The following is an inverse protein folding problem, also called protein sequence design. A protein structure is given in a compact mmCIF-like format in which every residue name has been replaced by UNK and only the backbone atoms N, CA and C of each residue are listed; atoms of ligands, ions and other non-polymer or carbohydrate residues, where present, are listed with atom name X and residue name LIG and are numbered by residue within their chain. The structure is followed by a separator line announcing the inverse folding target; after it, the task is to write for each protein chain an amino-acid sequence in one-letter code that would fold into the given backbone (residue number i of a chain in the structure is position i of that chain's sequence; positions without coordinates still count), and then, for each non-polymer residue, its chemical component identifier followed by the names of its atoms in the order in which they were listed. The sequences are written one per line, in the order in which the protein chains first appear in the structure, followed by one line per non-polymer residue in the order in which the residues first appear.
data_IF_104829042519
#
_entry.id   IF_104829042519
#
_cell.length_a   1.000
_cell.length_b   1.000
_cell.length_c   1.000
_cell.angle_alpha   90.00
_cell.angle_beta   90.00
_cell.angle_gamma   90.00
#
_symmetry.space_group_name_H-M   'P 1'
#
loop_
_entity.id
_entity.type
_entity.pdbx_description
1 polymer ?
#
# COMPACT_ATOMS: atom_id res chain seq x y z
N UNK A 1 11.28 -8.64 7.54
CA UNK A 1 10.13 -9.88 7.75
C UNK A 1 9.49 -9.89 8.92
N UNK A 2 8.78 -10.91 9.17
CA UNK A 2 8.80 -11.41 10.53
C UNK A 2 9.60 -11.94 11.63
N UNK A 3 10.76 -11.72 10.71
CA UNK A 3 12.25 -11.95 12.08
C UNK A 3 12.69 -11.09 12.57
N UNK A 4 12.67 -9.93 11.69
CA UNK A 4 12.96 -8.73 12.52
C UNK A 4 11.56 -7.85 13.64
N UNK A 5 10.35 -8.62 13.73
CA UNK A 5 9.68 -7.84 14.78
C UNK A 5 9.74 -8.72 16.20
N UNK A 6 9.57 -7.73 17.20
CA UNK A 6 10.24 -8.41 18.61
C UNK A 6 9.18 -9.41 19.07
N UNK A 7 7.70 -8.86 18.93
CA UNK A 7 7.13 -9.75 19.46
C UNK A 7 6.64 -11.57 18.45
N UNK A 8 7.49 -11.74 17.94
CA UNK A 8 8.10 -13.22 16.97
C UNK A 8 8.78 -13.55 17.59
N UNK A 9 9.88 -13.17 18.14
CA UNK A 9 11.33 -13.60 18.26
C UNK A 9 11.80 -13.01 20.16
N UNK A 10 12.66 -13.71 20.44
CA UNK A 10 13.27 -14.10 21.88
C UNK A 10 14.00 -12.86 22.26
N UNK A 11 14.19 -11.76 21.12
CA UNK A 11 14.91 -10.96 20.77
C UNK A 11 14.35 -9.45 21.47
N UNK A 12 14.72 -8.76 21.61
CA UNK A 12 14.32 -6.90 21.85
C UNK A 12 14.38 -6.76 20.50
N UNK A 13 13.23 -6.26 19.73
CA UNK A 13 13.26 -5.95 18.28
C UNK A 13 13.38 -4.79 17.88
N UNK A 14 13.45 -4.31 16.49
CA UNK A 14 13.60 -3.19 16.11
C UNK A 14 11.68 -2.38 15.93
N UNK A 15 11.49 -3.19 16.58
CA UNK A 15 9.31 -2.69 16.36
C UNK A 15 9.01 -2.48 17.03
N UNK A 16 9.25 -1.71 18.25
CA UNK A 16 8.58 -1.56 19.55
C UNK A 16 7.42 -0.77 19.15
N UNK A 17 7.07 -0.15 18.49
CA UNK A 17 5.63 0.04 18.22
C UNK A 17 4.63 -1.22 17.73
N UNK A 18 5.17 -1.35 16.92
CA UNK A 18 4.30 -2.83 16.10
C UNK A 18 3.88 -3.83 17.38
N UNK A 19 5.09 -3.89 18.16
CA UNK A 19 5.06 -5.11 19.33
C UNK A 19 3.91 -4.59 20.46
N UNK A 20 4.11 -3.48 20.63
CA UNK A 20 2.86 -2.72 21.26
C UNK A 20 1.69 -2.89 20.88
N UNK A 21 1.39 -2.31 19.99
CA UNK A 21 -0.12 -2.91 18.98
C UNK A 21 -0.72 -3.97 18.58
N UNK A 22 0.32 -4.94 18.26
CA UNK A 22 0.14 -6.32 18.21
C UNK A 22 -0.80 -6.95 19.59
N UNK A 23 -0.21 -6.62 20.72
CA UNK A 23 -1.08 -6.92 21.93
C UNK A 23 -2.32 -6.15 22.12
N UNK A 24 -3.03 -5.44 21.16
CA UNK A 24 -3.95 -4.77 21.50
C UNK A 24 -5.20 -5.16 19.99
N UNK A 25 -4.45 -6.48 18.84
CA UNK A 25 -4.81 -6.33 17.91
C UNK A 25 -5.05 -7.97 17.89
N UNK A 26 -5.67 -8.41 16.29
CA UNK A 26 -5.59 -9.46 16.11
C UNK A 26 -4.82 -9.86 15.25
N UNK A 27 -3.75 -10.77 15.77
CA UNK A 27 -2.51 -11.10 15.11
C UNK A 27 -2.51 -12.56 14.35
N UNK A 28 -2.23 -12.64 12.89
CA UNK A 28 -2.35 -13.49 11.85
C UNK A 28 -1.15 -14.18 12.23
N UNK A 29 -0.68 -15.41 12.83
CA UNK A 29 0.65 -16.00 13.08
C UNK A 29 0.99 -16.67 11.37
N UNK A 30 0.31 -17.32 10.76
CA UNK A 30 0.45 -17.83 9.72
C UNK A 30 -0.07 -17.04 8.91
N UNK A 31 -0.02 -16.34 8.22
CA UNK A 31 -0.12 -15.06 6.93
C UNK A 31 0.47 -15.81 5.66
N UNK A 32 -0.02 -15.82 4.64
CA UNK A 32 0.63 -16.20 3.22
C UNK A 32 0.32 -15.26 2.64
N UNK A 33 1.47 -14.69 1.80
CA UNK A 33 1.09 -13.86 0.34
C UNK A 33 0.85 -14.47 -0.58
N UNK A 34 -0.14 -13.93 -1.37
CA UNK A 34 -1.35 -14.66 -2.43
C UNK A 34 -0.57 -13.73 -3.80
N UNK A 35 1.03 -13.67 -3.86
CA UNK A 35 1.56 -13.04 -4.96
C UNK A 35 2.80 -13.17 -4.66
N UNK A 36 3.87 -12.79 -5.58
CA UNK A 36 5.29 -12.73 -5.43
C UNK A 36 6.42 -11.44 -5.03
N UNK A 37 5.19 -10.40 -6.22
CA UNK A 37 5.64 -8.99 -6.68
C UNK A 37 4.52 -8.32 -6.07
N UNK A 38 5.00 -6.84 -5.74
CA UNK A 38 3.83 -5.83 -5.32
C UNK A 38 2.48 -5.92 -6.37
N UNK A 39 2.88 -5.97 -7.51
CA UNK A 39 2.20 -5.74 -8.86
C UNK A 39 0.66 -6.88 -8.52
N UNK A 40 1.29 -8.02 -8.20
CA UNK A 40 0.32 -9.42 -7.56
C UNK A 40 0.09 -8.98 -6.16
N UNK A 41 0.47 -8.49 -5.43
CA UNK A 41 -0.25 -8.19 -4.15
C UNK A 41 -1.27 -7.27 -3.95
N UNK A 42 -1.05 -6.32 -4.59
CA UNK A 42 -2.22 -5.52 -4.51
C UNK A 42 -3.57 -5.40 -4.86
N UNK A 43 -3.81 -6.23 -6.28
CA UNK A 43 -5.14 -6.73 -6.83
C UNK A 43 -5.50 -8.16 -5.51
N UNK A 44 -4.52 -8.74 -5.25
CA UNK A 44 -4.78 -9.69 -3.76
C UNK A 44 -5.33 -9.38 -2.66
N UNK A 45 -4.82 -8.35 -1.97
CA UNK A 45 -5.25 -6.71 -0.78
C UNK A 45 -6.65 -6.54 -1.44
N UNK A 46 -6.95 -5.50 -2.32
CA UNK A 46 -7.90 -4.86 -2.46
C UNK A 46 -9.05 -5.27 -3.51
N UNK A 47 -8.75 -6.03 -4.01
CA UNK A 47 -10.53 -6.85 -4.98
C UNK A 47 -10.07 -8.80 -4.90
N UNK A 48 -9.28 -9.08 -3.58
CA UNK A 48 -9.57 -10.10 -3.77
C UNK A 48 -8.92 -11.53 -4.35
N UNK A 49 -7.95 -10.63 -5.61
CA UNK A 49 -7.95 -11.27 -6.93
C UNK A 49 -6.62 -11.92 -7.06
N UNK A 50 -6.25 -13.36 -6.69
CA UNK A 50 -5.33 -14.17 -6.22
C UNK A 50 -3.74 -14.47 -7.84
N UNK A 51 -2.86 -14.54 -7.61
CA UNK A 51 -1.81 -14.93 -8.56
C UNK A 51 -2.03 -15.66 -8.85
N UNK A 52 -3.06 -16.38 -9.91
CA UNK A 52 -3.10 -17.56 -10.26
C UNK A 52 -2.04 -17.94 -11.55
N UNK A 53 -1.73 -16.89 -12.38
CA UNK A 53 -1.14 -16.78 -13.57
C UNK A 53 0.13 -16.18 -13.77
N UNK A 54 1.14 -16.72 -14.88
CA UNK A 54 2.63 -16.17 -14.69
C UNK A 54 2.63 -14.40 -15.03
N UNK A 55 1.42 -14.05 -15.72
CA UNK A 55 1.18 -12.62 -16.06
C UNK A 55 0.45 -12.29 -14.71
N UNK A 56 1.32 -11.16 -14.31
CA UNK A 56 -0.05 -10.42 -13.48
C UNK A 56 -1.70 -10.05 -13.78
N UNK A 57 -2.30 -9.90 -12.88
CA UNK A 57 -3.69 -9.21 -13.44
C UNK A 57 -3.78 -8.12 -13.72
N UNK A 58 -3.29 -6.92 -13.02
CA UNK A 58 -3.07 -5.67 -13.98
C UNK A 58 -2.58 -5.73 -15.64
N UNK A 59 -1.22 -6.51 -15.66
CA UNK A 59 -1.20 -6.56 -16.90
C UNK A 59 -1.98 -7.45 -17.77
N UNK A 60 -2.99 -8.46 -17.39
CA UNK A 60 -3.37 -9.42 -18.29
C UNK A 60 -4.94 -8.49 -19.10
N UNK A 61 -4.72 -9.05 -19.96
CA UNK A 61 -6.45 -8.43 -20.40
C UNK A 61 -7.59 -8.31 -19.79
N UNK A 62 -7.31 -8.49 -17.85
CA UNK A 62 -8.57 -9.03 -17.46
C UNK A 62 -7.98 -6.95 -16.36
N UNK A 63 -7.25 -7.33 -16.69
CA UNK A 63 -6.82 -5.46 -15.84
C UNK A 63 -7.36 -4.51 -16.03
N UNK A 64 -8.08 -4.63 -17.25
CA UNK A 64 -8.97 -3.29 -17.41
C UNK A 64 -10.31 -3.37 -17.41
N UNK A 65 -10.81 -4.63 -16.85
CA UNK A 65 -12.17 -5.32 -16.04
C UNK A 65 -12.42 -4.04 -14.66
N UNK A 66 -13.72 -3.70 -14.72
CA UNK A 66 -14.06 -3.22 -13.53
C UNK A 66 -14.82 -4.68 -12.77
N UNK A 67 -14.29 -5.15 -11.65
CA UNK A 67 -14.84 -5.60 -10.53
C UNK A 67 -15.10 -5.28 -9.41
N UNK A 68 -15.75 -5.97 -8.14
CA UNK A 68 -15.97 -5.42 -7.27
C UNK A 68 -14.56 -5.45 -6.28
N UNK A 69 -14.41 -4.65 -6.02
CA UNK A 69 -13.14 -4.63 -4.47
C UNK A 69 -13.77 -3.85 -3.22
N UNK A 70 -12.88 -4.01 -2.22
CA UNK A 70 -12.78 -2.87 -1.06
C UNK A 70 -13.50 -1.76 -1.06
N UNK A 71 -12.54 -0.91 -2.43
CA UNK A 71 -12.86 0.43 -2.45
C UNK A 71 -14.06 0.42 -3.01
N UNK A 72 -14.47 -0.14 -3.95
CA UNK A 72 -15.90 0.16 -4.72
C UNK A 72 -16.92 -0.29 -3.90
N UNK A 73 -16.63 -1.23 -3.16
CA UNK A 73 -17.97 -1.72 -1.81
C UNK A 73 -18.36 -0.73 -1.03
N UNK A 74 -17.68 0.20 -0.86
CA UNK A 74 -17.20 0.85 0.12
C UNK A 74 -17.76 2.55 -0.18
N UNK A 75 -16.88 2.87 -1.51
CA UNK A 75 -17.66 3.88 -2.38
C UNK A 75 -18.73 4.22 -2.30
N UNK A 76 -19.16 2.89 -2.84
CA UNK A 76 -21.30 2.81 -2.92
C UNK A 76 -22.08 2.84 -2.00
N UNK A 77 -21.43 3.35 -0.29
CA UNK A 77 -22.10 2.83 1.14
C UNK A 77 -21.62 4.61 1.41
N UNK A 78 -20.69 5.63 0.35
CA UNK A 78 -20.63 6.70 1.10
C UNK A 78 -19.29 7.12 1.64
N UNK A 79 -18.10 5.71 1.65
CA UNK A 79 -16.80 6.21 2.23
C UNK A 79 -16.30 7.37 0.90
N UNK A 80 -15.44 7.96 1.54
CA UNK A 80 -14.18 8.66 0.30
C UNK A 80 -12.84 7.47 0.53
N UNK A 81 -12.72 7.26 -0.74
CA UNK A 81 -11.96 6.23 -0.81
C UNK A 81 -10.57 6.88 -1.66
N UNK A 82 -9.30 6.50 -0.97
CA UNK A 82 -8.18 6.67 -1.68
C UNK A 82 -6.94 6.11 -1.77
N UNK A 83 -6.04 5.60 -2.33
CA UNK A 83 -5.02 5.07 -2.33
C UNK A 83 -3.74 5.41 -2.88
N UNK A 84 -2.52 5.55 -1.52
CA UNK A 84 -1.40 6.49 -1.61
C UNK A 84 -0.30 5.30 -2.16
N UNK A 85 0.63 5.97 -2.79
CA UNK A 85 1.90 5.06 -3.03
C UNK A 85 3.34 6.09 -3.77
N UNK A 86 4.15 6.07 -3.05
CA UNK A 86 5.05 7.35 -3.22
C UNK A 86 6.11 7.20 -4.17
N UNK A 87 5.86 6.20 -5.14
CA UNK A 87 6.43 6.34 -6.00
C UNK A 87 5.98 6.96 -7.32
N UNK A 88 6.60 6.35 -8.55
CA UNK A 88 6.46 7.66 -10.04
C UNK A 88 5.21 7.22 -10.64
N UNK A 89 4.48 8.59 -11.07
CA UNK A 89 3.40 7.79 -11.52
C UNK A 89 3.56 6.97 -12.33
N UNK A 90 2.29 6.24 -12.76
CA UNK A 90 1.91 4.43 -13.43
C UNK A 90 3.43 3.75 -13.43
N UNK A 91 3.92 3.85 -12.51
CA UNK A 91 4.40 2.32 -11.96
C UNK A 91 3.48 1.70 -11.73
N UNK A 92 3.96 -0.09 -12.07
CA UNK A 92 3.53 -1.14 -12.32
C UNK A 92 2.20 -0.89 -12.73
N UNK A 93 1.62 0.15 -13.09
CA UNK A 93 0.15 0.53 -13.27
C UNK A 93 -0.92 0.75 -12.31
N UNK A 94 -0.43 0.97 -10.91
CA UNK A 94 -1.15 1.35 -9.43
C UNK A 94 -1.89 2.58 -9.88
N UNK A 95 -1.98 3.78 -10.38
CA UNK A 95 -2.72 4.61 -10.94
C UNK A 95 -4.36 4.09 -11.39
N UNK A 96 -3.99 3.18 -12.73
CA UNK A 96 -4.54 2.88 -13.61
C UNK A 96 -5.92 1.51 -12.90
N UNK A 97 -5.05 1.02 -12.37
CA UNK A 97 -5.71 -0.02 -11.26
C UNK A 97 -6.50 1.05 -9.92
N UNK A 98 -6.05 1.49 -9.27
CA UNK A 98 -6.61 2.27 -8.52
C UNK A 98 -8.05 2.87 -9.18
N UNK A 99 -7.91 3.27 -10.13
CA UNK A 99 -8.99 3.76 -10.81
C UNK A 99 -10.10 3.02 -11.26
N UNK A 100 -9.91 1.47 -11.70
CA UNK A 100 -10.90 0.32 -11.95
C UNK A 100 -11.55 -0.17 -10.98
N UNK A 101 -10.43 -0.11 -9.83
CA UNK A 101 -10.78 -0.41 -8.24
C UNK A 101 -11.83 0.23 -7.74
N UNK A 102 -12.16 1.38 -7.94
CA UNK A 102 -13.14 2.35 -7.40
C UNK A 102 -12.41 3.43 -6.50
N UNK A 103 -11.19 3.27 -6.59
CA UNK A 103 -10.99 4.71 -5.81
C UNK A 103 -10.99 6.03 -5.72
N UNK A 104 -11.77 7.08 -5.20
CA UNK A 104 -12.15 8.07 -5.87
C UNK A 104 -10.89 8.92 -6.21
N UNK A 105 -9.73 8.59 -5.16
CA UNK A 105 -8.20 9.14 -5.34
C UNK A 105 -7.36 8.37 -5.59
N UNK A 106 -6.36 8.52 -6.13
CA UNK A 106 -4.75 8.18 -5.87
C UNK A 106 -3.81 9.17 -5.97
N UNK A 107 -2.78 9.31 -5.37
CA UNK A 107 -1.50 9.68 -4.52
C UNK A 107 0.04 9.41 -4.67
N UNK A 108 0.36 9.65 -6.07
CA UNK A 108 1.99 8.99 -6.17
C UNK A 108 2.47 10.33 -5.88
N UNK A 109 4.32 10.32 -6.24
CA UNK A 109 5.57 10.95 -6.02
C UNK A 109 4.89 12.57 -6.55
N UNK A 110 4.49 12.60 -7.55
CA UNK A 110 4.01 14.01 -7.93
C UNK A 110 2.95 15.16 -7.44
N UNK A 111 2.24 14.21 -6.38
CA UNK A 111 1.24 14.82 -5.17
C UNK A 111 1.82 14.97 -4.21
N UNK A 112 3.07 14.41 -4.06
CA UNK A 112 3.83 15.19 -2.97
C UNK A 112 5.03 16.70 -2.80
N UNK A 113 4.47 17.24 -2.20
CA UNK A 113 5.50 18.67 -2.04
C UNK A 113 6.38 19.25 -2.28
N UNK A 114 7.06 18.30 -1.63
CA UNK A 114 8.81 18.52 -1.77
C UNK A 114 9.62 17.33 -1.78
N UNK A 115 9.46 16.47 -3.21
CA UNK A 115 9.68 14.94 -3.72
C UNK A 115 11.38 15.42 -3.80
N UNK A 116 11.83 16.09 -3.99
CA UNK A 116 13.58 16.11 -4.09
C UNK A 116 14.03 16.18 -2.51
N UNK A 117 13.44 16.67 -1.93
CA UNK A 117 14.44 16.44 -0.67
C UNK A 117 14.35 14.62 0.19
N UNK A 118 13.15 14.41 -0.44
CA UNK A 118 12.70 13.10 0.27
C UNK A 118 12.70 11.97 -0.77
N UNK A 119 13.39 12.15 -1.59
CA UNK A 119 13.52 11.14 -3.06
C UNK A 119 14.10 10.21 -2.42
N UNK A 120 14.49 8.92 -2.43
CA UNK A 120 15.31 7.91 -2.60
C UNK A 120 16.10 7.80 -3.39
N UNK A 121 16.18 8.55 -4.34
CA UNK A 121 17.16 8.08 -5.95
C UNK A 121 16.84 7.25 -6.57
N UNK A 122 15.77 6.22 -6.64
CA UNK A 122 15.42 5.29 -7.37
C UNK A 122 13.81 5.09 -7.46
N UNK A 123 13.50 4.82 -6.30
CA UNK A 123 11.80 4.08 -6.44
C UNK A 123 10.67 5.35 -6.39
N UNK A 124 11.19 6.29 -4.97
CA UNK A 124 10.05 7.49 -5.01
C UNK A 124 10.11 8.26 -3.47
N UNK A 125 9.46 8.34 -2.44
CA UNK A 125 9.81 8.91 -1.55
C UNK A 125 10.51 7.80 -0.19
N UNK A 126 11.20 8.26 0.31
CA UNK A 126 10.98 7.38 1.87
C UNK A 126 9.48 7.40 2.67
N UNK A 127 9.89 6.00 2.74
CA UNK A 127 8.22 5.69 4.08
C UNK A 127 8.13 6.68 5.06
N UNK A 128 9.30 6.84 5.65
CA UNK A 128 8.82 8.00 6.88
C UNK A 128 8.09 9.40 6.92
N UNK A 129 8.95 10.11 5.54
CA UNK A 129 8.25 11.49 5.54
C UNK A 129 6.79 11.30 4.62
N UNK A 130 6.23 10.63 3.72
CA UNK A 130 5.67 10.26 3.11
C UNK A 130 4.15 9.49 3.93
N UNK A 131 4.54 8.81 4.89
CA UNK A 131 3.46 8.46 6.40
C UNK A 131 3.27 9.48 6.95
N UNK A 132 4.26 10.64 6.87
CA UNK A 132 3.65 11.88 7.57
C UNK A 132 2.98 12.63 6.61
N UNK A 133 3.09 12.78 5.39
CA UNK A 133 2.50 13.39 4.16
C UNK A 133 0.82 12.61 3.81
N UNK A 134 1.08 11.46 4.63
CA UNK A 134 -0.44 10.28 4.20
C UNK A 134 -1.22 10.94 5.78
N UNK A 135 -0.59 10.90 6.85
CA UNK A 135 -1.30 11.26 8.00
C UNK A 135 -1.61 12.30 8.10
N UNK A 136 -1.16 13.50 7.03
CA UNK A 136 -1.96 15.15 6.73
C UNK A 136 -3.05 14.98 6.05
N UNK A 137 -2.84 14.08 5.11
CA UNK A 137 -3.80 13.94 3.84
C UNK A 137 -5.08 13.85 4.75
N UNK A 138 -4.81 12.56 5.55
CA UNK A 138 -5.95 11.83 6.05
C UNK A 138 -6.91 12.57 7.12
N UNK A 139 -5.74 13.75 7.77
CA UNK A 139 -7.02 14.79 8.60
C UNK A 139 -7.72 15.66 8.40
N UNK A 140 -7.26 15.40 6.64
CA UNK A 140 -8.55 16.59 5.80
C UNK A 140 -9.20 15.88 5.24
N UNK A 141 -9.54 14.39 5.44
CA UNK A 141 -10.84 14.10 4.95
C UNK A 141 -11.50 13.50 5.82
N UNK A 142 -12.78 14.07 4.86
CA UNK A 142 -14.10 13.68 5.74
C UNK A 142 -14.73 12.24 6.00
N UNK A 143 -14.69 11.74 6.87
CA UNK A 143 -15.57 10.75 7.45
C UNK A 143 -16.83 9.99 6.96
N UNK A 144 -17.33 9.26 7.35
CA UNK A 144 -16.14 7.65 7.16
C UNK A 144 -15.41 7.64 5.19
N UNK A 145 -14.40 7.35 5.65
CA UNK A 145 -13.57 7.34 4.47
C UNK A 145 -12.72 5.45 4.73
N UNK A 146 -12.28 5.57 3.43
CA UNK A 146 -11.48 4.33 3.41
C UNK A 146 -10.04 4.67 3.07
N UNK A 147 -8.98 4.65 3.02
CA UNK A 147 -7.94 4.77 2.75
C UNK A 147 -6.44 3.46 2.66
N UNK A 148 -5.83 3.77 1.83
CA UNK A 148 -4.63 2.33 1.84
C UNK A 148 -3.36 3.31 1.36
N UNK A 149 -2.48 2.73 1.80
CA UNK A 149 -0.90 2.57 1.51
C UNK A 149 -0.07 1.93 1.45
N UNK A 150 0.75 2.12 -0.12
CA UNK A 150 1.54 1.21 0.05
C UNK A 150 3.23 1.56 -0.30
N UNK A 151 3.86 1.44 1.34
CA UNK A 151 5.40 1.66 1.60
C UNK A 151 6.94 1.19 0.50
N UNK A 152 7.99 1.97 0.20
CA UNK A 152 8.65 1.75 -0.76
C UNK A 152 10.27 1.74 0.16
N UNK A 153 10.17 1.98 1.34
CA UNK A 153 11.58 2.09 1.65
C UNK A 153 12.46 0.67 2.08
N UNK A 154 11.18 -0.72 2.31
CA UNK A 154 11.75 -1.98 2.19
C UNK A 154 11.93 -2.62 1.04
N UNK A 155 12.41 -1.77 0.23
CA UNK A 155 12.71 -2.24 -1.30
C UNK A 155 14.05 -2.30 -1.67
N UNK A 156 14.94 -3.51 -1.92
CA UNK A 156 16.19 -3.58 -2.70
C UNK A 156 15.99 -2.01 -3.79
N UNK A 157 17.37 -1.39 -3.68
CA UNK A 157 18.30 -1.61 -2.62
C UNK A 157 18.44 -1.42 -1.19
N UNK A 158 17.39 -1.32 -1.05
CA UNK A 158 17.46 -0.19 0.76
C UNK A 158 17.96 0.81 1.05
N UNK A 159 18.18 1.75 0.27
CA UNK A 159 18.74 3.24 0.30
C UNK A 159 18.31 3.86 1.92
N UNK A 160 19.52 4.23 2.23
CA UNK A 160 18.75 4.92 3.54
C UNK A 160 18.80 6.60 3.75
N UNK A 161 18.19 6.75 4.31
CA UNK A 161 18.24 8.48 4.29
C UNK A 161 19.13 9.38 4.76
#
# INVERSE_FOLDING_TARGET
GKEYIGAYNDFEGYTPFLDSLMSHSLVCENAYANGKKSIEGIPAVISGIPALTDKPYILSQYGSQKGNSIASILSNIGYHTSFYHGGHPGTMGFDAYAEIAGFDSYKDLASYPTYEKDYDGKWGIFDEPYLQYYKNELDHISEPFFSSIFSLSSHHPYTIP
#
